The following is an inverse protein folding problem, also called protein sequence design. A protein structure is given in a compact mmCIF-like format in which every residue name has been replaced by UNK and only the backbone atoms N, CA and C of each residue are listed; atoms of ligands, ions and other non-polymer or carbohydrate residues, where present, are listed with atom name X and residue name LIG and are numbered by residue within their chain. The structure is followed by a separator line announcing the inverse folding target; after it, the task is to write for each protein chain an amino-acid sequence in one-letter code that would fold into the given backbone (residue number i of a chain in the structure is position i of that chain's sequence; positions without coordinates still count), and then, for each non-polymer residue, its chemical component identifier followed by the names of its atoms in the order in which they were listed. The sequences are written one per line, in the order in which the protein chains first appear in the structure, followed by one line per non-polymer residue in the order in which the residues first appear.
data_IF_508951736097
#
_entry.id   IF_508951736097
#
_cell.length_a   1.000
_cell.length_b   1.000
_cell.length_c   1.000
_cell.angle_alpha   90.00
_cell.angle_beta   90.00
_cell.angle_gamma   90.00
#
_symmetry.space_group_name_H-M   'P 1'
#
loop_
_entity.id
_entity.type
_entity.pdbx_description
1 polymer ?
#
# COMPACT_ATOMS: atom_id res chain seq x y z
N UNK A 1 4.67 7.80 -3.31
CA UNK A 1 4.24 6.61 -1.81
C UNK A 1 2.93 6.44 -1.69
N UNK A 2 2.31 5.59 -1.55
CA UNK A 2 0.83 5.14 -1.10
C UNK A 2 0.11 4.83 -1.82
N UNK A 3 0.03 5.39 -3.16
CA UNK A 3 -0.67 5.21 -4.50
C UNK A 3 -0.23 3.97 -4.66
N UNK A 4 -0.72 3.04 -4.44
CA UNK A 4 -0.24 1.60 -4.81
C UNK A 4 -1.49 1.38 -6.62
N UNK A 5 -2.62 1.09 -6.61
CA UNK A 5 -3.33 1.33 -7.86
C UNK A 5 -2.82 2.01 -8.82
N UNK A 6 -1.95 2.99 -8.44
CA UNK A 6 -1.75 4.43 -9.90
C UNK A 6 -2.85 4.98 -10.13
N UNK A 7 -3.97 5.10 -9.34
CA UNK A 7 -5.14 6.25 -9.44
C UNK A 7 -5.15 7.47 -9.44
N UNK A 8 -3.78 7.96 -8.95
CA UNK A 8 -3.68 9.33 -8.59
C UNK A 8 -4.06 10.24 -7.54
N UNK A 9 -4.69 9.17 -6.64
CA UNK A 9 -5.04 8.94 -5.18
C UNK A 9 -5.17 8.39 -4.53
N UNK A 10 -4.04 8.62 -2.98
CA UNK A 10 -4.38 7.71 -1.86
C UNK A 10 -5.48 7.75 -1.00
N UNK A 11 -6.19 6.43 -1.11
CA UNK A 11 -7.17 6.53 -0.25
C UNK A 11 -7.39 4.91 0.03
N UNK A 12 -8.48 4.75 0.47
CA UNK A 12 -9.07 3.10 0.80
C UNK A 12 -8.99 2.23 -0.04
N UNK A 13 -9.07 2.84 -1.41
CA UNK A 13 -9.03 2.01 -2.57
C UNK A 13 -7.24 0.79 -2.68
N UNK A 14 -6.54 2.00 -2.27
CA UNK A 14 -5.11 1.78 -2.31
C UNK A 14 -5.02 0.51 -1.29
N UNK A 15 -5.88 1.17 0.40
CA UNK A 15 -5.52 -0.28 1.60
C UNK A 15 -5.93 -1.12 0.54
N UNK A 16 -7.06 -1.56 0.01
CA UNK A 16 -7.36 -3.21 -0.42
C UNK A 16 -6.62 -3.41 -1.48
N UNK A 17 -5.87 -2.60 -2.85
CA UNK A 17 -4.80 -3.00 -3.48
C UNK A 17 -3.53 -3.63 -2.78
N UNK A 18 -3.16 -2.95 -1.93
CA UNK A 18 -1.60 -3.48 -0.63
C UNK A 18 -2.22 -4.79 0.18
N UNK A 19 -3.21 -4.90 -0.14
CA UNK A 19 -3.53 -6.14 0.92
C UNK A 19 -3.66 -7.64 -0.20
N UNK A 20 -3.61 -7.18 -1.53
CA UNK A 20 -4.21 -8.30 -2.43
C UNK A 20 -2.71 -8.18 -3.12
N UNK A 21 -1.80 -6.88 -2.71
CA UNK A 21 -0.07 -7.62 -3.44
C UNK A 21 0.46 -8.58 -2.44
N UNK A 22 -0.20 -8.22 -1.04
CA UNK A 22 0.37 -9.02 0.34
C UNK A 22 -0.28 -10.83 -0.13
N UNK A 23 -1.62 -10.43 -0.65
CA UNK A 23 -2.11 -12.22 -0.60
C UNK A 23 -1.38 -12.77 -2.12
N UNK A 24 -0.37 -12.05 -2.62
CA UNK A 24 -0.08 -12.37 -3.97
C UNK A 24 -1.62 -12.42 -4.91
N UNK A 25 -2.04 -11.59 -4.94
CA UNK A 25 -3.55 -11.73 -5.44
C UNK A 25 -3.42 -10.96 -7.13
N UNK A 26 -2.16 -9.71 -6.78
CA UNK A 26 -2.38 -8.68 -7.35
C UNK A 26 -0.80 -8.44 -7.22
N UNK A 27 -0.19 -7.97 -8.47
CA UNK A 27 1.41 -7.60 -8.79
C UNK A 27 1.39 -6.20 -8.74
N UNK A 28 1.89 -5.25 -7.89
CA UNK A 28 2.00 -3.92 -7.74
C UNK A 28 3.60 -3.94 -7.19
N UNK A 29 4.38 -2.84 -7.95
CA UNK A 29 5.62 -2.46 -7.84
C UNK A 29 5.66 -2.33 -6.37
N UNK A 30 6.62 -3.11 -5.49
CA UNK A 30 7.56 -2.82 -3.98
C UNK A 30 7.02 -1.45 -4.11
N UNK A 31 7.94 -0.26 -4.80
CA UNK A 31 8.21 0.94 -4.47
C UNK A 31 7.41 1.64 -4.23
N UNK A 32 5.84 1.16 -4.11
CA UNK A 32 4.24 2.03 -4.04
C UNK A 32 4.24 1.16 -2.79
N UNK A 33 4.47 0.37 -2.67
CA UNK A 33 3.87 -0.74 -1.37
C UNK A 33 4.27 -0.41 -0.19
N UNK A 34 5.85 -0.68 -0.23
CA UNK A 34 6.62 -0.42 1.09
C UNK A 34 6.69 1.50 1.40
N UNK A 35 5.42 1.41 1.97
CA UNK A 35 4.96 2.00 3.28
C UNK A 35 6.24 3.34 3.87
N UNK A 36 6.46 2.10 4.56
CA UNK A 36 7.42 2.32 6.11
C UNK A 36 8.26 2.53 5.55
N UNK A 37 9.15 2.45 4.40
CA UNK A 37 9.96 2.47 4.02
C UNK A 37 11.35 1.32 4.60
N UNK A 38 10.98 0.47 5.23
CA UNK A 38 11.68 -0.61 5.69
C UNK A 38 12.32 -1.76 4.97
N UNK A 39 12.04 -2.21 3.86
CA UNK A 39 12.49 -3.20 2.92
C UNK A 39 11.46 -4.10 2.24
N UNK A 40 10.22 -4.25 3.11
CA UNK A 40 9.34 -5.37 2.98
C UNK A 40 8.16 -4.91 2.81
N UNK A 41 7.01 -5.45 1.72
CA UNK A 41 5.45 -5.11 1.88
C UNK A 41 5.00 -6.27 2.70
N UNK A 42 4.25 -5.65 3.73
CA UNK A 42 3.63 -6.94 4.47
C UNK A 42 2.62 -5.94 5.23
N UNK A 43 2.08 -6.12 6.50
CA UNK A 43 0.89 -5.63 7.13
C UNK A 43 1.01 -4.69 7.46
N UNK A 44 2.44 -4.09 8.35
CA UNK A 44 2.88 -3.02 8.92
C UNK A 44 2.98 -1.84 7.52
N UNK A 45 2.93 -1.98 6.72
CA UNK A 45 2.91 -1.56 5.58
C UNK A 45 1.32 -0.80 5.12
N UNK A 46 0.22 -1.94 5.43
CA UNK A 46 -1.23 -1.42 5.52
C UNK A 46 -1.75 -0.48 6.81
N UNK A 47 -0.77 -0.85 7.95
CA UNK A 47 -0.87 0.32 8.82
C UNK A 47 -0.45 1.81 8.75
N UNK A 48 0.76 1.53 8.12
CA UNK A 48 0.89 3.04 8.09
C UNK A 48 0.10 3.53 6.52
N UNK A 49 -0.23 2.89 6.07
CA UNK A 49 -0.90 3.69 4.56
C UNK A 49 -2.36 4.00 5.17
N UNK A 50 -3.37 3.23 6.37
CA UNK A 50 -4.22 4.26 7.00
C UNK A 50 -3.58 5.05 7.57
N UNK A 51 -2.64 4.71 8.59
CA UNK A 51 -2.26 6.04 9.05
C UNK A 51 -1.94 7.87 8.40
N UNK A 52 -1.63 7.60 6.99
CA UNK A 52 -1.55 8.58 6.02
C UNK A 52 -2.94 8.84 5.67
N UNK A 53 -3.76 8.29 5.39
CA UNK A 53 -5.05 8.24 4.62
C UNK A 53 -6.17 8.99 6.11
N UNK A 54 -5.40 8.90 7.00
CA UNK A 54 -6.71 9.36 8.58
C UNK A 54 -6.33 10.62 8.82
N UNK A 55 -5.07 10.91 8.25
CA UNK A 55 -4.39 12.67 8.75
C UNK A 55 -5.49 13.21 7.91
#
# INVERSE_FOLDING_TARGET
TGDVNGDGVVNVSDVTALINKILTLADYPDAVCDINGDGEVNVSDVTALINMILK
#
